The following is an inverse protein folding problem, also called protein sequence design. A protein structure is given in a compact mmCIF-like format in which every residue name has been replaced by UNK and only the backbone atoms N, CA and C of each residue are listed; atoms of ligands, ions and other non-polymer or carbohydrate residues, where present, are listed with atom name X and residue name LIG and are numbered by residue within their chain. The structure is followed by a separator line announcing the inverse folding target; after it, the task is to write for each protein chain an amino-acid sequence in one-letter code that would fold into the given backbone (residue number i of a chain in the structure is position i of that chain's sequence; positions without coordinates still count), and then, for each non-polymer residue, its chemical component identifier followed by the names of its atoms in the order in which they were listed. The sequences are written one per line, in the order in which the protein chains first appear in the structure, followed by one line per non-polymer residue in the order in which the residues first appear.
data_IF_516302484081
#
_entry.id   IF_516302484081
#
_cell.length_a   1.000
_cell.length_b   1.000
_cell.length_c   1.000
_cell.angle_alpha   90.00
_cell.angle_beta   90.00
_cell.angle_gamma   90.00
#
_symmetry.space_group_name_H-M   'P 1'
#
loop_
_entity.id
_entity.type
_entity.pdbx_description
1 polymer ?
#
# COMPACT_ATOMS: atom_id res chain seq x y z
N UNK A 1 -23.32 -12.94 -3.08
CA UNK A 1 -24.49 -13.96 -2.34
C UNK A 1 -23.80 -13.26 -1.21
N UNK A 2 -24.86 -12.54 -0.04
CA UNK A 2 -24.29 -12.52 1.33
C UNK A 2 -23.54 -13.75 2.42
N UNK A 3 -22.54 -13.11 3.14
CA UNK A 3 -22.08 -14.42 3.68
C UNK A 3 -22.72 -13.88 5.05
N UNK A 4 -23.89 -14.33 5.58
CA UNK A 4 -24.18 -13.77 7.16
C UNK A 4 -23.31 -14.95 8.07
N UNK A 5 -22.73 -14.45 8.59
CA UNK A 5 -22.21 -15.08 10.14
C UNK A 5 -22.84 -14.47 11.50
N UNK A 6 -23.88 -15.22 12.20
CA UNK A 6 -23.51 -14.32 13.27
C UNK A 6 -22.76 -14.03 14.58
N UNK A 7 -22.67 -13.02 15.15
CA UNK A 7 -21.78 -12.41 16.06
C UNK A 7 -21.25 -13.70 16.89
N UNK A 8 -19.80 -13.76 17.16
CA UNK A 8 -19.19 -14.88 17.62
C UNK A 8 -19.00 -16.19 17.40
N UNK A 9 -19.36 -16.44 15.83
CA UNK A 9 -19.26 -17.82 15.01
C UNK A 9 -18.35 -17.63 14.64
N UNK A 10 -17.63 -18.93 13.85
CA UNK A 10 -16.89 -18.86 12.56
C UNK A 10 -17.38 -20.26 11.85
N UNK A 11 -16.96 -19.43 10.44
CA UNK A 11 -17.29 -20.08 9.19
C UNK A 11 -16.00 -20.77 9.15
N UNK A 12 -16.18 -22.25 8.88
CA UNK A 12 -14.86 -22.70 8.50
C UNK A 12 -15.15 -23.68 7.32
N UNK A 13 -13.89 -23.81 6.78
CA UNK A 13 -14.07 -24.62 5.40
C UNK A 13 -12.88 -24.01 4.04
N UNK A 14 -13.80 -24.32 3.06
CA UNK A 14 -12.79 -23.46 1.63
C UNK A 14 -13.85 -22.99 0.96
N UNK A 15 -13.66 -21.45 0.11
CA UNK A 15 -14.07 -20.83 -0.47
C UNK A 15 -13.50 -20.39 -1.29
N UNK A 16 -13.66 -20.72 -2.86
CA UNK A 16 -13.36 -20.11 -4.19
C UNK A 16 -14.11 -19.26 -5.00
N UNK A 17 -13.66 -18.12 -4.97
CA UNK A 17 -13.67 -17.22 -5.68
C UNK A 17 -13.24 -16.85 -7.28
N UNK A 18 -13.97 -17.51 -8.39
CA UNK A 18 -13.86 -16.89 -9.60
C UNK A 18 -13.93 -15.57 -10.01
N UNK A 19 -15.05 -14.77 -9.44
CA UNK A 19 -15.72 -13.67 -10.20
C UNK A 19 -16.71 -13.30 -8.94
N UNK A 20 -17.41 -12.16 -9.56
CA UNK A 20 -18.45 -11.53 -8.25
C UNK A 20 -18.01 -11.14 -7.21
N UNK A 21 -18.74 -11.49 -6.37
CA UNK A 21 -18.87 -10.73 -4.77
C UNK A 21 -18.88 -11.61 -4.13
N UNK A 22 -18.37 -12.16 -2.54
CA UNK A 22 -18.04 -12.41 -1.40
C UNK A 22 -19.04 -11.04 0.02
N UNK A 23 -19.89 -11.14 0.03
CA UNK A 23 -20.29 -9.92 0.36
C UNK A 23 -20.57 -9.77 1.96
N UNK A 24 -19.85 -9.66 3.19
CA UNK A 24 -19.80 -9.64 4.64
C UNK A 24 -20.51 -8.77 5.69
N UNK A 25 -22.04 -8.79 5.39
CA UNK A 25 -22.75 -8.20 5.67
C UNK A 25 -23.31 -8.05 7.22
N UNK A 26 -22.84 -8.74 7.95
CA UNK A 26 -22.90 -8.74 9.23
C UNK A 26 -21.52 -9.15 10.37
N UNK A 27 -21.26 -8.53 11.41
CA UNK A 27 -19.94 -8.56 12.21
C UNK A 27 -20.23 -10.12 12.49
N UNK A 28 -19.02 -10.78 12.28
CA UNK A 28 -18.40 -12.29 12.63
C UNK A 28 -16.86 -12.69 12.33
N UNK A 29 -16.75 -13.96 12.22
CA UNK A 29 -15.62 -14.37 11.63
C UNK A 29 -15.31 -15.46 10.78
N UNK A 30 -14.93 -15.52 9.35
CA UNK A 30 -14.76 -16.38 8.67
C UNK A 30 -13.09 -17.11 9.13
N UNK A 31 -13.82 -18.06 9.21
CA UNK A 31 -11.86 -18.98 9.54
C UNK A 31 -11.52 -19.49 8.24
N UNK A 32 -12.25 -19.67 7.08
CA UNK A 32 -12.39 -20.57 5.98
C UNK A 32 -11.05 -20.11 5.73
N UNK A 33 -10.30 -21.15 4.70
CA UNK A 33 -9.23 -20.53 3.42
C UNK A 33 -10.22 -20.23 2.43
N UNK A 34 -9.32 -19.24 1.83
CA UNK A 34 -10.24 -18.43 0.60
C UNK A 34 -9.63 -17.81 -0.49
N UNK A 35 -9.57 -18.74 -1.25
CA UNK A 35 -8.48 -18.71 -2.85
C UNK A 35 -9.28 -17.81 -3.75
N UNK A 36 -8.94 -16.68 -4.29
CA UNK A 36 -9.65 -15.49 -4.94
C UNK A 36 -8.62 -15.67 -6.46
N UNK A 37 -9.07 -15.51 -7.89
CA UNK A 37 -9.19 -15.63 -8.78
C UNK A 37 -9.70 -14.45 -9.80
N UNK A 38 -10.27 -13.67 -9.04
CA UNK A 38 -11.16 -12.25 -9.88
C UNK A 38 -12.47 -12.19 -8.32
N UNK A 39 -13.17 -11.14 -8.99
CA UNK A 39 -14.31 -10.68 -7.88
C UNK A 39 -13.91 -10.03 -6.77
N UNK A 40 -15.01 -9.68 -6.19
CA UNK A 40 -15.01 -8.43 -4.86
C UNK A 40 -15.21 -9.74 -3.77
N UNK A 41 -14.01 -9.44 -2.30
CA UNK A 41 -14.64 -9.17 -0.84
C UNK A 41 -14.44 -8.25 -0.40
N UNK A 42 -16.21 -7.96 -0.38
CA UNK A 42 -16.86 -6.80 0.34
C UNK A 42 -17.36 -6.83 1.62
N UNK A 43 -16.65 -5.86 2.57
CA UNK A 43 -16.87 -6.05 3.94
C UNK A 43 -17.94 -4.79 4.08
N UNK A 44 -19.04 -4.92 4.16
CA UNK A 44 -20.15 -3.91 4.35
C UNK A 44 -20.49 -3.53 6.23
N UNK A 45 -19.49 -4.48 7.22
CA UNK A 45 -19.36 -4.09 8.51
C UNK A 45 -17.99 -5.13 8.97
N UNK A 46 -17.79 -4.88 9.92
CA UNK A 46 -16.53 -4.66 11.27
C UNK A 46 -16.56 -6.64 11.21
N UNK A 47 -15.60 -6.67 10.19
CA UNK A 47 -15.22 -8.38 10.34
C UNK A 47 -14.20 -8.81 10.33
N UNK A 48 -14.00 -10.15 10.53
CA UNK A 48 -12.50 -10.72 11.02
C UNK A 48 -13.02 -12.27 10.19
N UNK A 49 -11.20 -12.00 8.85
CA UNK A 49 -10.52 -12.97 7.83
C UNK A 49 -9.60 -13.31 9.04
N UNK A 50 -9.84 -14.84 9.30
CA UNK A 50 -8.66 -15.72 9.80
C UNK A 50 -7.92 -16.89 9.59
N UNK A 51 -8.99 -17.01 8.53
CA UNK A 51 -8.68 -18.45 7.37
C UNK A 51 -7.85 -17.57 6.24
N UNK A 52 -6.66 -18.68 5.64
CA UNK A 52 -5.66 -17.76 4.73
C UNK A 52 -6.58 -17.06 3.71
N UNK A 53 -6.10 -16.01 3.10
CA UNK A 53 -6.45 -15.38 1.61
C UNK A 53 -5.46 -15.96 0.71
N UNK A 54 -5.85 -16.54 -0.82
CA UNK A 54 -4.65 -16.25 -1.58
C UNK A 54 -5.47 -15.89 -3.01
N UNK A 55 -4.25 -15.11 -3.18
CA UNK A 55 -5.21 -14.56 -4.64
C UNK A 55 -4.21 -15.07 -5.87
N UNK A 56 -4.78 -15.73 -7.00
CA UNK A 56 -4.19 -16.27 -8.23
C UNK A 56 -4.66 -15.63 -9.34
N UNK A 57 -5.23 -14.38 -9.21
CA UNK A 57 -5.79 -13.44 -10.30
C UNK A 57 -6.13 -12.10 -9.51
N UNK A 58 -6.55 -11.04 -10.51
CA UNK A 58 -6.82 -9.72 -9.77
C UNK A 58 -8.08 -10.22 -9.25
N UNK A 59 -8.00 -8.96 -8.05
CA UNK A 59 -9.22 -8.54 -7.21
C UNK A 59 -9.42 -7.58 -6.13
N UNK A 60 -10.12 -7.92 -5.74
CA UNK A 60 -10.56 -6.21 -5.00
C UNK A 60 -11.04 -6.68 -3.33
N UNK A 61 -10.85 -5.59 -2.52
CA UNK A 61 -11.03 -5.88 -1.23
C UNK A 61 -11.81 -4.84 -1.41
N UNK A 62 -13.00 -4.75 -1.05
CA UNK A 62 -13.91 -3.29 -0.43
C UNK A 62 -14.19 -3.58 0.58
N UNK A 63 -13.79 -2.05 1.43
CA UNK A 63 -14.36 -1.89 3.16
C UNK A 63 -14.70 -0.83 3.31
N UNK A 64 -16.35 -1.27 4.29
CA UNK A 64 -17.33 -0.10 3.78
C UNK A 64 -16.43 1.18 4.60
N UNK A 65 -17.40 2.50 4.57
CA UNK A 65 -16.81 3.62 5.42
C UNK A 65 -17.12 3.31 6.62
N UNK A 66 -15.93 3.24 7.66
CA UNK A 66 -16.21 3.34 9.22
C UNK A 66 -15.83 2.22 9.50
N UNK A 67 -15.49 0.89 8.68
CA UNK A 67 -15.84 -0.49 9.01
C UNK A 67 -14.67 -0.90 9.47
N UNK A 68 -14.09 -1.98 9.88
CA UNK A 68 -12.78 -2.74 10.00
C UNK A 68 -12.92 -4.03 8.91
N UNK A 69 -12.05 -4.72 7.95
CA UNK A 69 -12.09 -5.99 7.83
C UNK A 69 -10.44 -6.22 8.24
N UNK A 70 -10.51 -7.16 9.86
CA UNK A 70 -9.40 -7.64 10.52
C UNK A 70 -8.80 -8.83 9.27
N UNK A 71 -7.61 -9.13 9.24
CA UNK A 71 -6.90 -9.78 8.51
C UNK A 71 -6.05 -10.86 9.25
N UNK A 72 -6.38 -11.61 9.52
CA UNK A 72 -5.10 -12.36 11.02
C UNK A 72 -4.54 -13.84 10.60
N UNK A 73 -4.97 -14.07 9.13
CA UNK A 73 -4.66 -15.34 8.10
C UNK A 73 -2.97 -14.96 7.90
N UNK A 74 -2.41 -15.77 7.03
CA UNK A 74 -0.57 -15.98 6.71
C UNK A 74 -0.89 -14.92 5.34
N UNK A 75 0.50 -14.13 5.42
CA UNK A 75 0.83 -13.08 4.36
C UNK A 75 0.52 -13.41 3.38
N UNK A 76 -0.07 -12.43 2.31
CA UNK A 76 -0.76 -12.28 1.43
C UNK A 76 0.23 -11.72 0.41
N UNK A 77 0.89 -12.66 -0.02
CA UNK A 77 1.81 -12.58 -1.16
C UNK A 77 0.80 -12.09 -2.85
N UNK A 78 0.93 -11.01 -3.41
CA UNK A 78 0.41 -10.36 -4.57
C UNK A 78 0.50 -11.43 -6.09
N UNK A 79 1.87 -11.53 -5.76
CA UNK A 79 2.37 -12.63 -7.10
C UNK A 79 2.21 -11.54 -8.41
N UNK A 80 1.73 -12.27 -9.48
CA UNK A 80 2.16 -11.49 -10.91
C UNK A 80 0.64 -10.70 -11.28
N UNK A 81 -0.07 -10.27 -9.84
CA UNK A 81 -1.34 -9.67 -9.88
C UNK A 81 -1.48 -8.17 -9.23
N UNK A 82 -2.69 -7.64 -9.36
CA UNK A 82 -3.19 -6.29 -9.20
C UNK A 82 -4.08 -6.93 -8.01
N UNK A 83 -4.10 -6.36 -6.57
CA UNK A 83 -5.05 -6.30 -5.49
C UNK A 83 -5.31 -4.60 -5.44
N UNK A 84 -6.64 -4.62 -5.29
CA UNK A 84 -7.12 -3.32 -5.31
C UNK A 84 -7.71 -3.12 -4.12
N UNK A 85 -7.56 -2.48 -3.23
CA UNK A 85 -8.50 -1.70 -2.10
C UNK A 85 -9.01 -0.33 -2.27
N UNK A 86 -10.28 -0.98 -2.15
CA UNK A 86 -11.52 0.04 -2.45
C UNK A 86 -12.55 0.23 -0.88
N UNK A 87 -13.37 1.32 -1.26
CA UNK A 87 -14.23 1.74 -0.16
C UNK A 87 -13.18 3.07 0.73
N UNK A 88 -13.67 3.11 2.02
CA UNK A 88 -13.44 4.27 3.07
C UNK A 88 -13.41 3.74 4.34
N UNK A 89 -13.12 2.11 4.33
CA UNK A 89 -13.04 1.98 5.91
C UNK A 89 -11.34 1.48 6.22
N UNK A 90 -11.06 0.18 6.74
CA UNK A 90 -9.99 -0.10 7.08
C UNK A 90 -9.37 -1.73 6.91
N UNK A 91 -8.49 -2.33 6.09
CA UNK A 91 -8.30 -3.18 5.74
C UNK A 91 -6.82 -3.26 6.98
N UNK A 92 -7.10 -4.12 8.53
CA UNK A 92 -6.27 -4.09 8.98
C UNK A 92 -5.33 -5.38 8.88
N UNK A 93 -4.33 -5.38 8.94
CA UNK A 93 -3.96 -7.24 8.14
C UNK A 93 -2.38 -6.73 9.60
N UNK A 94 -2.47 -8.33 9.83
CA UNK A 94 -1.65 -8.60 10.82
C UNK A 94 -0.58 -9.14 10.34
N UNK A 95 -0.12 -9.35 9.12
CA UNK A 95 1.36 -9.87 8.29
C UNK A 95 1.36 -9.00 6.82
N UNK A 96 1.93 -8.13 6.59
CA UNK A 96 2.03 -7.00 5.27
C UNK A 96 1.47 -8.21 4.00
N UNK A 97 1.14 -7.00 3.55
CA UNK A 97 0.95 -7.76 1.94
C UNK A 97 2.24 -7.40 1.31
N UNK A 98 2.29 -8.51 0.64
CA UNK A 98 4.08 -8.42 -0.06
C UNK A 98 3.73 -8.54 -1.48
N UNK A 99 4.32 -7.30 -2.33
CA UNK A 99 5.00 -7.33 -3.45
C UNK A 99 5.75 -7.99 -3.89
N UNK A 100 5.13 -8.86 -4.24
CA UNK A 100 6.89 -10.10 -4.49
C UNK A 100 7.23 -10.41 -5.91
N UNK A 101 6.70 -9.59 -6.89
CA UNK A 101 6.89 -10.15 -8.01
C UNK A 101 6.96 -8.63 -8.97
N UNK A 102 7.61 -8.79 -10.10
CA UNK A 102 7.61 -7.53 -10.80
C UNK A 102 6.16 -7.05 -11.35
N UNK A 103 5.64 -8.13 -11.74
CA UNK A 103 3.59 -7.67 -11.96
C UNK A 103 2.87 -7.58 -10.96
N UNK A 104 3.12 -7.39 -9.27
CA UNK A 104 2.85 -7.10 -8.04
C UNK A 104 2.56 -5.53 -8.12
N UNK A 105 1.30 -5.51 -7.74
CA UNK A 105 0.48 -4.43 -8.10
C UNK A 105 -0.46 -3.25 -7.01
N UNK A 106 -0.15 -2.84 -6.22
CA UNK A 106 -1.70 -2.87 -5.14
C UNK A 106 -2.42 -1.10 -5.87
N UNK A 107 -3.39 -1.50 -5.84
CA UNK A 107 -3.61 -0.19 -6.21
C UNK A 107 -4.77 0.09 -5.12
N UNK A 108 -5.00 1.32 -4.89
CA UNK A 108 -5.85 1.96 -3.41
C UNK A 108 -6.66 2.90 -4.67
N UNK A 109 -7.39 2.55 -4.75
CA UNK A 109 -8.59 3.15 -5.72
C UNK A 109 -9.71 4.08 -5.30
N UNK A 110 -9.70 4.47 -3.67
CA UNK A 110 -10.62 5.22 -2.93
C UNK A 110 -10.06 5.49 -1.76
N UNK A 111 -10.39 6.23 -0.87
CA UNK A 111 -10.28 6.47 0.56
C UNK A 111 -9.65 5.74 1.95
N UNK A 112 -9.41 4.54 1.24
CA UNK A 112 -9.18 3.00 2.11
C UNK A 112 -7.70 3.58 2.94
N UNK A 113 -8.06 2.49 4.09
CA UNK A 113 -6.49 2.87 4.98
C UNK A 113 -6.41 1.37 5.21
N UNK A 114 -4.95 1.44 4.70
CA UNK A 114 -4.41 -0.11 4.42
C UNK A 114 -3.51 -0.30 6.13
N UNK A 115 -3.38 -1.72 6.77
CA UNK A 115 -2.38 -1.04 8.12
C UNK A 115 -0.77 -1.56 7.26
N UNK A 116 -0.30 -2.83 6.82
CA UNK A 116 1.14 -3.06 6.26
C UNK A 116 0.97 -3.42 4.82
N UNK A 117 2.20 -2.96 4.42
CA UNK A 117 2.54 -3.32 3.32
C UNK A 117 3.93 -3.20 3.03
N UNK A 118 4.69 -4.81 2.18
CA UNK A 118 5.91 -4.26 1.99
C UNK A 118 6.24 -5.37 0.76
N UNK A 119 7.82 -4.96 0.31
CA UNK A 119 8.30 -5.11 -0.94
C UNK A 119 9.49 -6.65 -0.75
N UNK A 120 9.12 -7.45 -1.42
CA UNK A 120 10.41 -8.34 -1.36
C UNK A 120 10.87 -8.75 -2.57
N UNK A 121 10.83 -8.01 -3.69
CA UNK A 121 10.95 -8.11 -5.14
C UNK A 121 10.58 -6.71 -6.04
N UNK A 122 11.67 -6.21 -6.88
CA UNK A 122 11.14 -5.33 -7.87
C UNK A 122 9.71 -5.80 -8.08
N UNK A 123 8.53 -4.42 -8.48
CA UNK A 123 7.23 -4.85 -8.74
C UNK A 123 6.93 -3.76 -9.65
N UNK A 124 5.57 -3.57 -9.69
CA UNK A 124 5.13 -2.86 -10.43
C UNK A 124 4.48 -1.65 -9.31
N UNK A 125 4.39 -1.68 -8.10
CA UNK A 125 4.22 -0.04 -7.28
C UNK A 125 3.19 -0.15 -6.87
N UNK A 126 3.02 0.88 -6.06
CA UNK A 126 1.63 1.29 -5.55
C UNK A 126 0.81 2.42 -6.50
N UNK A 127 -0.50 2.40 -6.56
CA UNK A 127 -1.09 3.23 -7.29
C UNK A 127 -2.06 3.58 -6.45
N UNK A 128 -2.28 4.88 -6.55
CA UNK A 128 -3.04 5.29 -5.71
C UNK A 128 -3.96 7.11 -6.76
N UNK A 129 -5.07 6.55 -6.31
CA UNK A 129 -6.28 6.80 -7.33
C UNK A 129 -7.43 7.98 -6.97
N UNK A 130 -7.12 7.73 -4.97
CA UNK A 130 -7.71 8.86 -4.31
C UNK A 130 -6.94 8.67 -2.87
N UNK A 131 -7.21 9.77 -2.35
CA UNK A 131 -6.46 10.33 -0.87
C UNK A 131 -6.65 8.94 0.00
N UNK A 132 -5.54 8.47 0.18
CA UNK A 132 -5.11 7.04 1.11
C UNK A 132 -4.11 6.95 1.93
N UNK A 133 -4.43 5.79 2.79
CA UNK A 133 -3.16 5.58 4.02
C UNK A 133 -2.63 4.26 4.12
N UNK A 134 -1.35 4.61 4.18
CA UNK A 134 -1.03 2.88 4.24
C UNK A 134 -0.19 3.27 5.84
N UNK A 135 -0.40 2.50 6.68
CA UNK A 135 -0.30 3.02 7.50
C UNK A 135 1.47 2.51 7.92
N UNK A 136 1.85 1.51 7.54
CA UNK A 136 3.22 0.72 6.84
C UNK A 136 3.23 0.32 5.87
N UNK A 137 4.55 0.83 5.04
CA UNK A 137 4.92 0.60 4.07
C UNK A 137 6.21 0.42 4.11
N UNK A 138 7.08 -0.75 3.95
CA UNK A 138 8.33 -1.09 4.37
C UNK A 138 9.10 -1.32 2.78
N UNK A 139 9.89 -0.98 2.32
CA UNK A 139 10.97 -0.75 0.78
C UNK A 139 12.04 -1.18 0.85
N UNK A 140 12.29 -2.24 0.30
CA UNK A 140 13.95 -2.87 0.11
C UNK A 140 14.20 -2.99 -1.50
N UNK A 141 13.16 -2.39 -2.52
CA UNK A 141 13.46 -3.03 -4.18
C UNK A 141 12.79 -1.68 -4.73
N UNK A 142 13.05 -1.53 -5.71
CA UNK A 142 12.55 -0.67 -6.52
C UNK A 142 10.89 -1.00 -6.87
N UNK A 143 10.23 0.11 -6.55
CA UNK A 143 9.14 0.49 -5.92
C UNK A 143 8.42 1.81 -6.86
N UNK A 144 7.69 1.61 -7.86
CA UNK A 144 7.00 2.87 -7.47
C UNK A 144 5.61 3.29 -7.45
N UNK A 145 5.35 4.74 -7.03
CA UNK A 145 4.67 5.02 -5.80
C UNK A 145 3.74 6.17 -7.10
N UNK A 146 2.81 5.68 -7.85
CA UNK A 146 2.17 6.62 -8.72
C UNK A 146 1.05 7.19 -8.18
N UNK A 147 0.86 8.68 -7.84
CA UNK A 147 -0.15 9.18 -6.74
C UNK A 147 -0.32 10.13 -7.38
N UNK A 148 -1.82 9.64 -8.11
CA UNK A 148 -3.14 10.78 -9.01
C UNK A 148 -2.64 12.68 -8.56
N UNK A 149 -2.69 13.16 -9.84
CA UNK A 149 -2.58 14.80 -9.80
C UNK A 149 -3.81 15.18 -8.10
N UNK A 150 -3.38 15.82 -7.47
CA UNK A 150 -4.20 16.22 -6.26
C UNK A 150 -4.12 15.37 -5.33
N UNK A 151 -4.11 14.05 -5.11
CA UNK A 151 -3.82 13.45 -4.61
C UNK A 151 -3.19 13.26 -3.31
N UNK A 152 -3.10 12.48 -2.43
CA UNK A 152 -1.74 12.22 -1.35
C UNK A 152 -1.84 11.02 -0.92
N UNK A 153 -0.92 10.53 -0.46
CA UNK A 153 -0.59 9.13 0.37
C UNK A 153 -0.06 9.11 1.56
N UNK A 154 -1.08 9.32 2.19
CA UNK A 154 -0.41 9.46 4.21
C UNK A 154 -0.13 8.37 4.29
N UNK A 155 0.59 8.16 6.01
CA UNK A 155 0.63 7.53 6.89
C UNK A 155 2.63 7.75 6.91
N UNK A 156 3.46 5.98 6.91
CA UNK A 156 4.35 5.77 7.17
C UNK A 156 5.03 4.81 6.06
N UNK A 157 6.24 5.24 5.59
CA UNK A 157 7.17 4.66 5.14
C UNK A 157 8.77 4.51 5.47
N UNK A 158 9.14 3.36 5.32
CA UNK A 158 10.47 3.11 5.70
C UNK A 158 11.11 2.19 4.44
N UNK A 159 12.34 3.29 3.65
CA UNK A 159 13.01 2.97 3.15
C UNK A 159 14.74 2.59 3.54
N UNK A 160 14.46 0.64 3.08
CA UNK A 160 15.79 0.44 3.84
C UNK A 160 16.58 -0.48 2.83
N UNK A 161 16.64 0.02 1.48
CA UNK A 161 17.48 -0.53 0.24
C UNK A 161 16.43 -0.02 -1.09
N UNK A 162 17.14 -0.22 -2.25
CA UNK A 162 15.90 0.02 -3.57
C UNK A 162 15.68 1.89 -3.78
N UNK A 163 14.24 1.82 -4.35
CA UNK A 163 13.95 2.97 -4.53
C UNK A 163 12.86 3.64 -4.33
N UNK A 164 12.05 4.57 -3.83
CA UNK A 164 10.51 5.14 -4.77
C UNK A 164 10.74 5.36 -5.46
N UNK A 165 9.87 5.69 -6.23
CA UNK A 165 10.00 6.21 -7.47
C UNK A 165 8.60 7.03 -7.83
N UNK A 166 8.90 8.19 -7.73
CA UNK A 166 7.05 9.08 -7.87
C UNK A 166 7.49 9.32 -9.43
N UNK A 167 6.98 8.73 -9.77
CA UNK A 167 6.05 8.76 -11.62
C UNK A 167 5.48 9.87 -11.46
N UNK A 168 4.22 9.76 -10.75
CA UNK A 168 3.50 11.09 -11.13
C UNK A 168 3.45 12.23 -10.32
N UNK A 169 2.02 12.96 -10.27
CA UNK A 169 2.21 14.81 -9.97
C UNK A 169 1.60 14.43 -8.26
N UNK A 170 1.33 13.63 -7.68
CA UNK A 170 0.86 13.67 -6.43
C UNK A 170 1.50 13.89 -5.27
N UNK A 171 1.00 13.94 -4.24
CA UNK A 171 1.67 14.17 -2.84
C UNK A 171 1.97 12.95 -2.16
N UNK A 172 3.12 12.22 -1.74
CA UNK A 172 3.62 11.46 -1.06
C UNK A 172 3.74 12.35 0.32
N UNK A 173 2.59 12.37 1.43
CA UNK A 173 2.07 12.70 2.31
C UNK A 173 2.87 12.38 3.81
N UNK A 174 3.12 10.92 3.07
CA UNK A 174 3.55 9.68 4.21
C UNK A 174 5.21 10.50 4.92
N UNK A 175 4.79 10.22 6.37
CA UNK A 175 6.72 10.20 7.19
C UNK A 175 7.11 9.31 6.28
N UNK A 176 8.35 9.59 5.83
CA UNK A 176 9.29 8.98 5.62
C UNK A 176 10.79 8.65 6.40
N UNK A 177 11.04 7.17 7.05
CA UNK A 177 12.26 7.19 6.95
C UNK A 177 13.36 6.09 6.19
N UNK A 178 14.37 6.50 5.83
CA UNK A 178 15.39 5.77 4.83
C UNK A 178 16.86 5.27 5.41
N UNK A 179 17.26 4.49 5.65
CA UNK A 179 18.45 3.97 5.83
C UNK A 179 19.66 3.41 5.15
N UNK A 180 18.88 3.50 3.71
CA UNK A 180 19.39 3.39 2.40
C UNK A 180 18.47 3.83 1.12
N UNK A 181 18.72 3.44 0.08
CA UNK A 181 18.17 3.51 -1.45
C UNK A 181 18.07 4.95 -1.78
N UNK A 182 16.98 5.68 -2.45
CA UNK A 182 16.68 6.35 -3.57
C UNK A 182 15.51 7.20 -3.01
N UNK A 183 15.11 8.27 -3.22
CA UNK A 183 13.97 8.56 -3.49
C UNK A 183 13.87 9.76 -4.86
N UNK A 184 13.37 8.79 -5.55
CA UNK A 184 13.70 9.04 -7.18
C UNK A 184 12.28 9.93 -7.75
N UNK A 185 12.03 10.74 -8.32
CA UNK A 185 11.25 11.43 -8.45
C UNK A 185 11.30 12.14 -10.22
N UNK A 186 10.71 10.98 -10.84
CA UNK A 186 10.89 11.06 -11.98
C UNK A 186 9.60 11.75 -12.82
N UNK A 187 8.89 12.63 -11.76
CA UNK A 187 7.95 13.34 -12.21
C UNK A 187 7.52 14.50 -11.29
N UNK A 188 7.76 15.96 -11.56
CA UNK A 188 7.02 16.75 -10.77
C UNK A 188 5.67 16.55 -9.54
N UNK A 189 6.71 16.50 -8.16
CA UNK A 189 5.54 15.79 -7.61
C UNK A 189 5.84 16.22 -6.07
N UNK A 190 5.22 16.18 -4.71
CA UNK A 190 5.40 16.74 -3.64
C UNK A 190 5.82 15.58 -2.34
N UNK A 191 7.04 15.95 -1.85
CA UNK A 191 6.66 15.33 -0.44
C UNK A 191 6.80 16.21 0.77
N UNK A 192 5.29 15.84 1.66
CA UNK A 192 5.14 16.55 2.14
C UNK A 192 5.32 16.19 3.77
N UNK A 193 5.40 14.62 3.31
CA UNK A 193 5.52 14.04 4.87
C UNK A 193 7.43 14.41 5.65
N UNK A 194 7.61 14.67 6.68
CA UNK A 194 9.15 14.54 7.72
C UNK A 194 9.56 13.50 7.00
N UNK A 195 10.93 14.11 5.94
CA UNK A 195 11.75 13.07 5.31
C UNK A 195 12.85 12.52 6.78
N UNK A 196 13.01 11.73 6.78
CA UNK A 196 14.41 11.21 8.21
C UNK A 196 14.86 10.46 8.04
N UNK A 197 16.47 10.90 7.75
CA UNK A 197 17.74 10.13 7.57
C UNK A 197 18.25 8.87 8.65
N UNK A 198 18.11 7.55 8.79
CA UNK A 198 18.92 6.81 9.51
C UNK A 198 20.24 6.22 9.42
N UNK A 199 20.42 6.56 7.59
CA UNK A 199 22.13 6.29 7.26
C UNK A 199 21.82 6.87 5.98
N UNK A 200 23.18 6.70 4.89
CA UNK A 200 23.04 7.42 3.62
C UNK A 200 21.85 6.62 2.94
N UNK A 201 21.65 8.30 2.01
CA UNK A 201 20.51 8.07 1.13
C UNK A 201 21.03 9.07 -0.22
N UNK A 202 20.08 8.60 -1.40
CA UNK A 202 20.10 9.58 -2.26
C UNK A 202 18.71 10.22 -2.75
N UNK A 203 18.81 11.34 -3.04
CA UNK A 203 17.63 12.08 -3.61
C UNK A 203 17.66 12.21 -5.15
N UNK A 204 17.26 11.69 -5.73
CA UNK A 204 17.66 11.82 -7.24
C UNK A 204 16.25 12.41 -7.90
N UNK A 205 16.51 13.64 -8.95
CA UNK A 205 15.13 14.20 -9.40
C UNK A 205 15.45 14.11 -11.11
N UNK A 206 14.61 14.05 -12.04
CA UNK A 206 14.87 13.43 -13.07
C UNK A 206 14.92 14.92 -14.17
N UNK A 207 15.63 15.03 -15.23
CA UNK A 207 16.23 16.30 -16.14
C UNK A 207 14.02 16.96 -15.78
N UNK A 208 14.25 18.71 -16.19
CA UNK A 208 12.97 19.18 -16.22
C UNK A 208 12.03 18.58 -15.24
N UNK A 209 12.52 18.40 -14.26
CA UNK A 209 11.43 18.05 -13.02
C UNK A 209 11.75 18.68 -11.73
N UNK A 210 10.69 18.93 -10.92
CA UNK A 210 10.89 19.43 -9.59
C UNK A 210 10.31 18.45 -8.26
N UNK A 211 11.05 18.26 -7.08
CA UNK A 211 10.78 17.56 -6.16
C UNK A 211 10.24 18.19 -5.74
N UNK A 212 9.04 18.65 -5.26
CA UNK A 212 8.69 19.81 -3.82
C UNK A 212 8.64 19.11 -2.63
N UNK A 213 9.45 19.66 -1.74
CA UNK A 213 9.82 19.54 -0.32
C UNK A 213 9.00 20.06 0.72
N UNK A 214 8.03 19.89 1.46
CA UNK A 214 7.29 20.93 2.58
C UNK A 214 7.47 20.13 3.89
N UNK A 215 7.88 19.17 3.90
CA UNK A 215 8.38 18.59 5.59
C UNK A 215 9.26 19.64 6.46
N UNK A 216 9.24 18.92 7.50
CA UNK A 216 9.85 19.63 8.41
C UNK A 216 11.65 19.65 7.48
N UNK A 217 12.51 20.35 8.60
CA UNK A 217 13.94 20.64 8.20
C UNK A 217 14.91 19.53 8.60
N UNK A 218 15.55 19.14 7.40
CA UNK A 218 16.35 18.10 6.90
C UNK A 218 17.51 17.90 7.85
N UNK A 219 17.72 16.98 8.64
CA UNK A 219 18.41 16.77 9.71
C UNK A 219 19.74 15.55 8.96
N UNK A 220 20.98 15.99 9.00
CA UNK A 220 21.79 15.03 8.15
C UNK A 220 22.32 14.18 9.41
N UNK A 221 22.90 14.66 10.29
CA UNK A 221 23.75 14.05 11.49
C UNK A 221 24.69 13.49 10.74
N UNK A 222 25.20 12.71 10.75
CA UNK A 222 26.62 11.63 10.66
C UNK A 222 26.44 11.07 9.14
N UNK A 223 25.23 11.27 8.73
CA UNK A 223 24.60 10.85 7.43
C UNK A 223 25.13 11.58 6.07
N UNK A 224 25.42 11.24 5.27
CA UNK A 224 25.55 11.55 3.57
C UNK A 224 24.21 11.54 2.94
N UNK A 225 23.51 13.07 2.57
CA UNK A 225 22.29 13.04 1.29
C UNK A 225 23.39 13.10 0.15
N UNK A 226 22.95 12.36 -0.83
CA UNK A 226 23.37 12.50 -1.89
C UNK A 226 22.41 13.21 -3.07
N UNK A 227 22.83 14.33 -3.82
CA UNK A 227 21.31 14.52 -5.12
C UNK A 227 22.07 13.92 -6.12
N UNK A 228 21.60 13.52 -6.74
CA UNK A 228 21.96 13.38 -8.18
C UNK A 228 20.63 13.71 -9.55
N UNK A 229 20.38 13.24 -10.12
CA UNK A 229 20.03 13.92 -10.94
C UNK A 229 20.35 15.55 -11.81
N UNK A 230 19.70 15.72 -13.10
CA UNK A 230 19.83 17.26 -13.46
C UNK A 230 18.49 18.31 -12.99
N UNK A 231 17.66 17.34 -12.30
CA UNK A 231 16.27 18.10 -11.93
C UNK A 231 16.56 19.01 -10.43
N UNK A 232 15.31 19.52 -9.93
CA UNK A 232 15.61 20.69 -9.23
C UNK A 232 14.52 20.09 -7.90
N UNK A 233 15.82 19.87 -6.74
CA UNK A 233 14.88 19.70 -5.21
C UNK A 233 14.35 21.35 -4.79
N UNK A 234 13.02 21.61 -4.66
CA UNK A 234 12.38 23.02 -4.43
C UNK A 234 11.89 22.76 -2.45
N UNK A 235 12.35 23.56 -1.80
CA UNK A 235 12.00 23.67 -0.33
C UNK A 235 11.84 24.75 0.19
#
# INVERSE_FOLDING_TARGET
TPVSIASGKTLSGAITVTAGSIKLDEAGTLGSTVSMSGGTLDADETFTLSGALTQTGAIEIDVASGKTLTYSGASLSLGAYTLTMSGAGTFSNTNDLDLNNASSKLLLSSSITVDSVSTSADNSGIDVDDDSTLSSLTVAHTTPVSIASGKTLSGAVTVTAGSIKLDEAGTLGSTVSMSGGTLDADNSSTVSGALTQAGNITIDVADGKTLTYSGAALSLGAYTLTMSGEGRLSN
#
